data_IF_881372290206
#
_entry.id   IF_881372290206
#
_cell.length_a   1.000
_cell.length_b   1.000
_cell.length_c   1.000
_cell.angle_alpha   90.00
_cell.angle_beta   90.00
_cell.angle_gamma   90.00
#
_symmetry.space_group_name_H-M   'P 1'
#
loop_
_entity.id
_entity.type
_entity.pdbx_description
1 polymer ?
#
# COMPACT_ATOMS: atom_id res chain seq x y z
N UNK A 1 -8.99 9.99 6.50
CA UNK A 1 -8.41 9.07 7.47
C UNK A 1 -6.25 9.66 7.32
N UNK A 2 -5.86 10.05 8.43
CA UNK A 2 -4.69 10.56 7.91
C UNK A 2 -3.91 9.46 7.87
N UNK A 3 -2.15 9.93 7.50
CA UNK A 3 -1.35 9.20 7.06
C UNK A 3 -1.13 7.70 8.00
N UNK A 4 -1.07 7.46 9.12
CA UNK A 4 -0.41 6.40 9.77
C UNK A 4 -1.63 5.70 9.67
N UNK A 5 -3.00 5.75 10.30
CA UNK A 5 -3.78 5.12 9.56
C UNK A 5 -3.80 4.58 8.44
N UNK A 6 -3.77 4.89 7.42
CA UNK A 6 -3.66 4.32 6.10
C UNK A 6 -2.01 2.95 6.20
N UNK A 7 -1.38 3.67 6.65
CA UNK A 7 0.22 2.96 6.68
C UNK A 7 -0.19 1.77 7.65
N UNK A 8 -0.64 1.86 8.86
CA UNK A 8 -1.10 0.53 9.80
C UNK A 8 -2.13 -0.19 9.05
N UNK A 9 -3.16 0.25 8.36
CA UNK A 9 -4.47 -0.73 7.41
C UNK A 9 -3.41 -1.53 6.30
N UNK A 10 -2.52 -0.62 5.60
CA UNK A 10 -1.81 -1.57 4.84
C UNK A 10 -0.56 -2.51 4.68
N UNK A 11 -0.23 -2.64 6.13
CA UNK A 11 0.48 -3.38 6.95
C UNK A 11 -0.61 -4.61 7.63
N UNK A 12 -1.35 -4.09 7.38
CA UNK A 12 -2.36 -5.58 8.00
C UNK A 12 -2.95 -6.38 6.67
N UNK A 13 -3.46 -5.24 5.87
CA UNK A 13 -4.20 -5.51 4.85
C UNK A 13 -3.38 -6.62 3.83
N UNK A 14 -1.91 -6.01 3.36
CA UNK A 14 -0.86 -6.45 2.77
C UNK A 14 -0.30 -7.53 3.01
N UNK A 15 -0.45 -7.59 4.65
CA UNK A 15 0.57 -9.03 5.24
C UNK A 15 2.40 -8.30 5.63
N UNK A 16 2.30 -6.89 5.27
CA UNK A 16 3.90 -6.22 5.08
C UNK A 16 4.44 -5.55 6.70
N UNK A 17 4.41 -6.48 7.66
CA UNK A 17 4.62 -5.86 8.67
C UNK A 17 5.95 -4.81 8.81
N UNK A 18 6.56 -4.71 7.92
CA UNK A 18 7.83 -3.98 7.77
C UNK A 18 7.72 -2.49 6.54
N UNK A 19 6.69 -2.69 6.18
CA UNK A 19 6.20 -1.37 5.00
C UNK A 19 6.25 -0.51 5.37
N UNK A 20 7.36 0.46 5.10
CA UNK A 20 7.64 2.17 5.84
C UNK A 20 7.29 2.47 3.80
N UNK A 21 5.79 3.05 3.79
CA UNK A 21 5.34 3.67 2.71
C UNK A 21 5.79 5.47 2.72
N UNK A 22 6.36 6.12 1.92
CA UNK A 22 6.21 7.72 1.47
C UNK A 22 4.62 7.88 1.42
N UNK A 23 4.45 8.34 2.29
CA UNK A 23 2.88 8.53 1.99
C UNK A 23 3.19 10.27 2.04
N UNK A 24 2.53 11.11 1.30
CA UNK A 24 1.70 12.55 2.27
C UNK A 24 1.50 12.55 2.99
N UNK A 25 1.47 14.06 3.95
CA UNK A 25 0.89 13.97 5.25
C UNK A 25 -0.70 15.26 4.43
N UNK A 26 -1.10 14.53 4.50
CA UNK A 26 -2.68 14.89 4.16
C UNK A 26 -3.86 13.59 4.55
N UNK A 27 -5.41 14.00 4.67
CA UNK A 27 -6.65 13.48 4.98
C UNK A 27 -6.53 12.48 3.82
N UNK A 28 -6.86 10.98 3.79
CA UNK A 28 -7.02 10.32 2.74
C UNK A 28 -8.61 9.62 3.55
N UNK A 29 -8.90 9.81 1.55
CA UNK A 29 -10.63 8.80 1.58
C UNK A 29 -10.18 7.17 1.44
N UNK A 30 -11.50 6.88 2.02
CA UNK A 30 -11.45 5.17 1.44
C UNK A 30 -11.33 4.71 0.15
N UNK A 31 -11.61 5.45 -1.17
CA UNK A 31 -11.48 5.57 -2.21
C UNK A 31 -9.95 5.84 -2.82
N UNK A 32 -9.16 6.94 -1.85
CA UNK A 32 -7.49 6.98 -2.29
C UNK A 32 -6.68 5.33 -1.30
N UNK A 33 -7.23 5.31 -0.27
CA UNK A 33 -6.54 4.29 0.47
C UNK A 33 -6.85 2.72 -0.84
N UNK A 34 -8.30 2.37 -1.18
CA UNK A 34 -8.12 1.54 -1.94
C UNK A 34 -7.21 1.66 -3.44
N UNK A 35 -7.35 2.83 -3.47
CA UNK A 35 -6.31 3.19 -5.05
C UNK A 35 -4.95 2.97 -4.38
N UNK A 36 -4.38 3.22 -3.59
CA UNK A 36 -2.73 2.41 -2.83
C UNK A 36 -2.51 1.08 -2.79
N UNK A 37 -3.60 0.96 -1.98
CA UNK A 37 -3.69 -0.49 -1.87
C UNK A 37 -3.45 -1.41 -2.90
N UNK A 38 -4.16 -0.82 -3.91
CA UNK A 38 -4.66 -1.46 -5.60
C UNK A 38 -3.13 -1.42 -5.87
N UNK A 39 -2.62 -0.60 -5.86
CA UNK A 39 -1.16 -0.23 -6.55
C UNK A 39 -0.07 -0.55 -5.94
N UNK A 40 -0.23 -1.42 -4.74
CA UNK A 40 1.05 -1.42 -4.24
C UNK A 40 0.83 -3.22 -4.82
N UNK A 41 -0.27 -3.66 -4.50
CA UNK A 41 -0.56 -5.11 -4.71
C UNK A 41 -0.54 -5.40 -6.35
N UNK A 42 -0.76 -4.43 -7.25
CA UNK A 42 0.01 -4.56 -8.70
C UNK A 42 1.24 -4.38 -8.46
N UNK A 43 2.31 -3.92 -7.76
CA UNK A 43 3.48 -3.68 -8.07
C UNK A 43 4.00 -4.73 -7.65
N UNK A 44 3.64 -5.76 -6.94
CA UNK A 44 4.17 -6.61 -6.30
C UNK A 44 3.87 -8.11 -6.86
N UNK A 45 2.95 -8.00 -7.49
CA UNK A 45 2.35 -8.73 -8.29
C UNK A 45 3.23 -8.73 -9.91
N UNK A 46 3.79 -7.37 -10.11
CA UNK A 46 4.57 -7.49 -11.48
C UNK A 46 6.08 -7.73 -11.26
N UNK A 47 6.49 -7.23 -9.79
CA UNK A 47 7.87 -7.66 -9.60
C UNK A 47 8.23 -9.43 -9.45
N UNK A 48 7.09 -9.97 -9.04
CA UNK A 48 7.14 -11.08 -8.66
C UNK A 48 7.06 -12.25 -10.09
N UNK A 49 6.31 -11.32 -10.96
CA UNK A 49 6.00 -11.98 -12.33
C UNK A 49 7.45 -11.42 -13.12
N UNK A 50 8.15 -10.79 -12.88
CA UNK A 50 9.22 -10.22 -13.93
C UNK A 50 10.60 -10.52 -13.22
N UNK A 51 10.61 -11.56 -12.25
CA UNK A 51 11.98 -12.51 -11.67
C UNK A 51 11.59 -14.30 -12.15
N UNK A 52 10.45 -14.42 -12.74
CA UNK A 52 10.02 -15.67 -12.89
C UNK A 52 10.29 -15.74 -14.80
N UNK A 53 10.52 -14.89 -15.28
CA UNK A 53 11.33 -14.55 -16.49
C UNK A 53 12.42 -14.56 -17.25
#
# INVERSE_FOLDING_TARGET
MDKEAVIERLKKDLDLPNFKGRLEEKEYTEEEYQKIKKDLNDYFENYVRNIEN
#
